data_IF_198755119335
#
_entry.id   IF_198755119335
#
_cell.length_a   1.000
_cell.length_b   1.000
_cell.length_c   1.000
_cell.angle_alpha   90.00
_cell.angle_beta   90.00
_cell.angle_gamma   90.00
#
_symmetry.space_group_name_H-M   'P 1'
#
loop_
_entity.id
_entity.type
_entity.pdbx_description
1 polymer ?
#
# COMPACT_ATOMS: atom_id res chain seq x y z
N UNK A 1 20.08 -4.63 -35.54
CA UNK A 1 20.48 -3.98 -34.01
C UNK A 1 19.36 -3.29 -34.02
N UNK A 2 18.33 -3.71 -33.39
CA UNK A 2 17.64 -3.01 -32.04
C UNK A 2 16.44 -4.05 -31.25
N UNK A 3 16.95 -4.17 -30.04
CA UNK A 3 15.80 -4.21 -28.57
C UNK A 3 15.13 -5.81 -28.88
N UNK A 4 16.27 -6.18 -28.23
CA UNK A 4 16.02 -7.67 -27.54
C UNK A 4 15.42 -7.30 -26.50
N UNK A 5 13.85 -7.81 -26.14
CA UNK A 5 12.88 -7.34 -25.66
C UNK A 5 12.89 -7.87 -24.17
N UNK A 6 14.08 -7.09 -23.46
CA UNK A 6 14.45 -7.66 -22.12
C UNK A 6 13.27 -7.43 -21.11
N UNK A 7 12.44 -8.24 -21.65
CA UNK A 7 10.96 -8.47 -20.61
C UNK A 7 11.42 -9.37 -19.23
N UNK A 8 11.74 -9.06 -18.05
CA UNK A 8 11.93 -10.29 -17.06
C UNK A 8 10.54 -10.15 -16.64
N UNK A 9 9.99 -11.36 -15.95
CA UNK A 9 8.81 -11.62 -15.54
C UNK A 9 7.31 -11.06 -15.26
N UNK A 10 7.69 -9.62 -15.10
CA UNK A 10 6.60 -9.11 -15.11
C UNK A 10 5.99 -7.72 -16.20
N UNK A 11 6.73 -7.63 -17.06
CA UNK A 11 6.71 -6.17 -17.89
C UNK A 11 6.99 -5.07 -17.59
N UNK A 12 7.99 -4.72 -16.79
CA UNK A 12 8.75 -3.35 -16.28
C UNK A 12 10.33 -3.56 -16.96
N UNK A 13 10.79 -2.90 -17.33
CA UNK A 13 12.24 -2.51 -17.62
C UNK A 13 13.52 -2.47 -16.56
N UNK A 14 14.22 -3.59 -16.41
CA UNK A 14 15.23 -3.73 -15.80
C UNK A 14 15.56 -2.01 -15.26
N UNK A 15 16.34 -1.24 -16.26
CA UNK A 15 16.54 -0.39 -15.91
C UNK A 15 15.82 0.77 -14.84
N UNK A 16 14.43 0.93 -15.15
CA UNK A 16 13.35 1.48 -14.38
C UNK A 16 13.46 0.93 -13.46
N UNK A 17 13.48 -0.59 -13.06
CA UNK A 17 13.88 -0.97 -11.62
C UNK A 17 14.73 -0.87 -10.87
N UNK A 18 16.09 -0.56 -11.29
CA UNK A 18 17.35 -0.56 -10.64
C UNK A 18 17.13 0.74 -10.25
N UNK A 19 16.82 1.77 -11.27
CA UNK A 19 16.91 3.27 -10.86
C UNK A 19 16.37 3.77 -9.96
N UNK A 20 14.72 2.84 -10.00
CA UNK A 20 13.62 3.87 -9.26
C UNK A 20 13.21 2.31 -7.83
N UNK A 21 14.19 1.91 -7.68
CA UNK A 21 13.83 1.24 -6.33
C UNK A 21 13.80 1.34 -5.18
N UNK A 22 14.55 2.54 -4.67
CA UNK A 22 14.55 3.28 -3.66
C UNK A 22 12.79 4.17 -3.56
N UNK A 23 12.57 4.92 -4.86
CA UNK A 23 11.24 5.39 -4.67
C UNK A 23 10.38 4.36 -4.81
N UNK A 24 10.23 3.38 -5.05
CA UNK A 24 9.38 2.06 -4.62
C UNK A 24 9.00 1.69 -3.17
N UNK A 25 10.26 2.29 -2.56
CA UNK A 25 10.13 1.64 -1.35
C UNK A 25 10.17 2.79 -0.58
N UNK A 26 10.52 3.56 -0.15
CA UNK A 26 9.87 5.33 -0.28
C UNK A 26 8.40 5.42 -0.34
N UNK A 27 7.73 4.75 -1.19
CA UNK A 27 6.59 4.74 -1.32
C UNK A 27 5.32 4.36 -0.29
N UNK A 28 6.14 2.83 0.56
CA UNK A 28 4.98 2.73 1.59
C UNK A 28 5.80 3.27 3.02
N UNK A 29 6.46 4.22 2.93
CA UNK A 29 6.74 4.51 3.53
C UNK A 29 6.00 6.53 4.48
N UNK A 30 6.14 6.83 2.76
CA UNK A 30 5.80 8.39 2.30
C UNK A 30 4.97 7.83 1.01
N UNK A 31 4.31 7.75 0.91
CA UNK A 31 3.48 7.29 -0.04
C UNK A 31 2.98 8.09 -1.00
N UNK A 32 2.92 9.75 -0.94
CA UNK A 32 3.10 10.54 -1.45
C UNK A 32 4.22 11.40 -2.34
N UNK A 33 5.63 10.72 -1.78
CA UNK A 33 7.13 11.51 -2.39
C UNK A 33 7.41 10.59 -3.77
N UNK A 34 7.21 9.65 -3.94
CA UNK A 34 7.22 8.75 -5.42
C UNK A 34 6.46 9.19 -6.29
N UNK A 35 5.20 10.03 -6.22
CA UNK A 35 4.45 10.09 -6.89
C UNK A 35 4.81 11.45 -7.46
N UNK A 36 5.56 12.27 -6.97
CA UNK A 36 6.02 13.39 -7.58
C UNK A 36 7.59 13.17 -7.69
N UNK A 37 8.62 12.52 -7.47
CA UNK A 37 9.94 12.17 -7.77
C UNK A 37 9.72 10.96 -8.72
N UNK A 38 9.35 10.47 -8.94
CA UNK A 38 9.49 9.08 -9.64
C UNK A 38 7.83 8.89 -10.82
N UNK A 39 7.70 9.72 -11.51
CA UNK A 39 5.84 9.81 -11.83
C UNK A 39 6.54 9.19 -13.21
N UNK A 40 7.77 8.96 -14.00
CA UNK A 40 7.68 8.48 -14.93
C UNK A 40 7.99 6.84 -15.19
N UNK A 41 8.49 6.52 -13.68
CA UNK A 41 8.61 5.13 -13.78
C UNK A 41 7.47 4.09 -13.37
N UNK A 42 7.26 3.32 -14.52
CA UNK A 42 6.28 2.65 -13.88
C UNK A 42 6.40 1.30 -13.08
N UNK A 43 7.47 1.03 -12.56
CA UNK A 43 7.43 0.31 -10.94
C UNK A 43 7.52 1.15 -10.06
N UNK A 44 7.99 2.22 -9.71
CA UNK A 44 7.44 3.16 -8.38
C UNK A 44 6.15 3.63 -8.64
N UNK A 45 5.65 4.13 -9.43
CA UNK A 45 3.85 3.92 -10.31
C UNK A 45 3.34 2.42 -9.49
N UNK A 46 3.29 1.62 -9.85
CA UNK A 46 2.91 0.61 -9.22
C UNK A 46 2.82 0.46 -7.38
N UNK A 47 4.01 0.45 -7.08
CA UNK A 47 4.23 0.83 -5.32
C UNK A 47 3.72 1.46 -4.79
N UNK A 48 3.69 2.82 -5.85
CA UNK A 48 2.74 3.97 -5.36
C UNK A 48 1.27 4.10 -4.89
N UNK A 49 0.57 3.00 -6.02
CA UNK A 49 -1.08 2.67 -6.31
C UNK A 49 -1.02 1.92 -5.37
N UNK A 50 -0.11 0.74 -4.76
CA UNK A 50 -0.68 -0.21 -4.02
C UNK A 50 -0.37 0.49 -2.46
N UNK A 51 0.50 1.30 -2.59
CA UNK A 51 0.76 2.25 -0.75
C UNK A 51 -0.57 2.66 -0.95
N UNK A 52 -1.13 4.01 -1.86
CA UNK A 52 -2.12 4.58 -2.14
C UNK A 52 -3.10 3.76 -1.53
N UNK A 53 -3.86 2.58 -2.26
CA UNK A 53 -4.73 2.23 -1.82
C UNK A 53 -4.71 1.43 -0.34
N UNK A 54 -3.84 1.20 0.24
CA UNK A 54 -3.74 0.77 1.72
C UNK A 54 -3.82 1.92 2.46
N UNK A 55 -3.81 3.14 1.95
CA UNK A 55 -3.92 4.78 2.98
C UNK A 55 -5.12 5.25 2.36
N UNK A 56 -5.80 5.05 1.46
CA UNK A 56 -7.12 4.96 1.48
C UNK A 56 -8.40 4.02 2.43
N UNK A 57 -7.66 2.72 2.17
CA UNK A 57 -8.60 1.71 3.30
C UNK A 57 -7.82 2.15 4.58
N UNK A 58 -7.16 2.30 5.22
CA UNK A 58 -6.74 3.01 6.63
C UNK A 58 -7.76 4.32 6.85
N UNK A 59 -7.46 5.05 6.03
CA UNK A 59 -8.42 6.37 6.04
C UNK A 59 -9.55 6.25 6.23
N UNK A 60 -10.46 5.17 5.61
CA UNK A 60 -11.15 4.84 5.21
C UNK A 60 -12.30 4.23 6.55
N UNK A 61 -11.61 3.36 7.03
CA UNK A 61 -11.97 2.86 8.30
C UNK A 61 -11.74 3.26 9.69
N UNK A 62 -10.65 4.30 9.61
CA UNK A 62 -10.68 5.65 10.75
C UNK A 62 -11.90 6.12 10.66
N UNK A 63 -12.87 6.75 9.39
CA UNK A 63 -13.58 7.56 9.49
C UNK A 63 -15.11 6.68 10.30
N UNK A 64 -15.07 5.82 9.40
CA UNK A 64 -15.93 4.46 10.03
C UNK A 64 -15.98 4.23 11.58
N UNK A 65 -14.81 4.23 12.18
CA UNK A 65 -14.73 4.03 13.78
C UNK A 65 -14.77 5.52 14.39
N UNK A 66 -14.60 6.38 13.75
CA UNK A 66 -14.74 8.05 14.31
C UNK A 66 -16.38 8.32 14.32
N UNK A 67 -17.21 7.81 12.67
CA UNK A 67 -18.60 7.99 12.99
C UNK A 67 -19.23 6.90 14.47
N UNK A 68 -18.45 5.59 14.07
CA UNK A 68 -19.83 4.72 15.34
C UNK A 68 -19.03 5.37 16.85
N UNK A 69 -18.22 5.33 16.72
CA UNK A 69 -17.80 6.36 17.99
C UNK A 69 -18.56 7.42 18.58
N UNK A 70 -19.00 8.60 17.24
CA UNK A 70 -19.44 9.62 17.60
C UNK A 70 -21.36 9.48 17.74
N UNK A 71 -21.66 8.20 17.32
CA UNK A 71 -23.17 7.87 17.40
C UNK A 71 -23.46 6.65 18.92
N UNK A 72 -22.39 6.11 18.56
CA UNK A 72 -22.56 5.09 20.29
C UNK A 72 -22.07 5.73 21.86
N UNK A 73 -23.70 5.46 22.56
CA UNK A 73 -23.48 5.91 23.81
C UNK A 73 -21.99 5.48 24.65
N UNK A 74 -21.30 6.07 25.46
CA UNK A 74 -19.94 6.01 26.43
C UNK A 74 -20.19 4.39 26.93
N UNK A 75 -21.43 4.20 27.68
CA UNK A 75 -21.58 3.19 28.40
C UNK A 75 -21.66 1.99 27.38
N UNK A 76 -21.27 2.28 26.11
CA UNK A 76 -21.54 0.68 25.12
C UNK A 76 -19.90 0.35 24.82
N UNK A 77 -19.07 1.35 25.25
CA UNK A 77 -17.59 1.23 24.93
C UNK A 77 -16.93 0.11 26.48
N UNK A 78 -17.80 0.34 27.13
CA UNK A 78 -17.43 -0.38 28.72
C UNK A 78 -17.56 -1.70 28.56
N UNK A 79 -18.49 -2.11 27.34
CA UNK A 79 -19.15 -3.75 27.47
C UNK A 79 -17.97 -3.95 25.93
N UNK A 80 -18.57 -3.72 24.98
CA UNK A 80 -17.54 -3.55 23.44
C UNK A 80 -16.55 -3.47 23.44
N UNK A 81 -15.30 -2.43 23.93
CA UNK A 81 -14.49 -1.94 24.24
C UNK A 81 -12.90 -2.62 23.55
N UNK A 82 -13.26 -3.98 25.13
CA UNK A 82 -12.50 -5.41 24.27
C UNK A 82 -12.47 -5.50 23.12
N UNK A 83 -13.55 -5.75 22.44
CA UNK A 83 -13.66 -6.42 21.23
C UNK A 83 -12.63 -5.28 19.64
N UNK A 84 -13.53 -3.70 20.64
CA UNK A 84 -13.52 -2.97 19.63
C UNK A 84 -11.12 -3.12 19.39
N UNK A 85 -10.90 -2.70 20.60
CA UNK A 85 -9.52 -2.69 20.80
C UNK A 85 -8.57 -3.86 20.53
N UNK A 86 -9.47 -4.91 20.07
CA UNK A 86 -8.56 -5.86 19.38
C UNK A 86 -9.11 -5.93 17.82
N UNK A 87 -10.09 -5.89 17.38
CA UNK A 87 -10.40 -5.03 15.86
C UNK A 87 -9.10 -4.21 15.24
N UNK A 88 -9.29 -3.01 16.21
CA UNK A 88 -8.42 -2.07 16.02
C UNK A 88 -6.71 -2.48 15.91
N UNK A 89 -6.23 -3.01 17.18
CA UNK A 89 -4.64 -3.43 16.67
C UNK A 89 -4.69 -5.00 15.63
N UNK A 90 -5.21 -5.41 15.33
CA UNK A 90 -5.92 -6.41 13.98
C UNK A 90 -5.34 -6.03 12.72
N UNK A 91 -6.17 -4.48 12.59
CA UNK A 91 -6.07 -3.66 11.48
C UNK A 91 -4.76 -3.09 11.39
N UNK A 92 -4.26 -2.82 12.22
CA UNK A 92 -2.87 -2.31 12.62
C UNK A 92 -1.51 -3.26 11.99
N UNK A 93 -1.77 -4.43 12.50
CA UNK A 93 -1.20 -5.36 12.44
C UNK A 93 -0.75 -6.04 10.96
N UNK A 94 -2.74 -5.96 10.50
CA UNK A 94 -2.49 -5.94 9.09
C UNK A 94 -1.87 -5.15 7.98
N UNK A 95 -2.27 -3.86 8.66
CA UNK A 95 -1.55 -2.77 7.86
C UNK A 95 0.04 -2.74 7.51
N UNK A 96 0.55 -3.27 8.69
CA UNK A 96 1.77 -3.09 8.98
C UNK A 96 2.26 -4.43 8.30
N UNK A 97 1.75 -5.70 8.38
CA UNK A 97 2.03 -6.59 7.03
C UNK A 97 2.04 -6.14 5.74
N UNK A 98 1.05 -5.76 5.24
CA UNK A 98 0.79 -5.30 4.00
C UNK A 98 2.09 -4.07 3.54
N UNK A 99 2.28 -3.15 4.40
CA UNK A 99 3.48 -2.43 4.37
C UNK A 99 4.62 -3.25 4.42
N UNK A 100 5.37 -4.30 4.84
CA UNK A 100 6.66 -4.94 5.16
C UNK A 100 6.47 -5.82 3.18
N UNK A 101 5.05 -6.70 3.16
CA UNK A 101 5.83 -7.37 1.69
C UNK A 101 5.98 -6.35 0.80
N UNK A 102 5.12 -5.18 0.41
CA UNK A 102 5.26 -4.33 -0.47
C UNK A 102 6.88 -3.71 -0.47
N UNK A 103 7.36 -3.44 1.14
CA UNK A 103 9.00 -2.87 0.81
C UNK A 103 9.92 -4.57 0.40
N UNK A 104 9.47 -5.51 0.64
CA UNK A 104 10.00 -6.32 0.44
C UNK A 104 9.66 -7.17 -0.80
N UNK A 105 8.90 -6.83 -1.89
CA UNK A 105 8.47 -6.97 -3.07
C UNK A 105 8.99 -6.15 -3.58
N UNK A 106 9.33 -5.04 -3.44
CA UNK A 106 9.82 -3.45 -4.12
C UNK A 106 11.32 -3.52 -4.35
N UNK A 107 11.78 -4.42 -2.91
CA UNK A 107 13.42 -4.67 -2.85
C UNK A 107 14.16 -5.81 -3.55
N UNK A 108 13.17 -6.35 -3.75
CA UNK A 108 13.44 -7.81 -4.89
C UNK A 108 12.90 -7.31 -6.44
N UNK A 109 12.71 -5.78 -6.55
CA UNK A 109 12.06 -5.66 -8.28
C UNK A 109 11.11 -6.46 -8.88
N UNK A 110 9.97 -7.02 -7.29
CA UNK A 110 8.79 -7.68 -8.20
C UNK A 110 7.86 -6.82 -7.96
N UNK A 111 6.54 -6.63 -8.73
CA UNK A 111 5.53 -6.16 -8.46
C UNK A 111 4.45 -6.81 -8.48
N UNK A 112 4.53 -7.21 -7.32
CA UNK A 112 4.01 -8.24 -6.57
C UNK A 112 2.36 -7.62 -5.76
N UNK A 113 1.01 -7.99 -6.10
CA UNK A 113 -0.09 -7.01 -5.13
C UNK A 113 0.40 -7.35 -3.96
N UNK A 114 -0.51 -6.67 -3.17
CA UNK A 114 -1.11 -6.53 -1.71
C UNK A 114 -1.68 -7.69 -1.64
N UNK A 115 -2.02 -8.53 -0.07
CA UNK A 115 -2.51 -9.39 -0.15
C UNK A 115 -4.07 -8.80 0.59
N UNK A 116 -5.15 -9.05 0.19
CA UNK A 116 -6.77 -9.21 -0.23
C UNK A 116 -6.88 -7.73 -0.68
N UNK A 117 -5.98 -6.83 -1.11
CA UNK A 117 -6.17 -5.43 -1.13
C UNK A 117 -5.61 -4.74 -2.57
N UNK A 118 -4.58 -5.61 -2.83
CA UNK A 118 -3.54 -5.33 -4.11
C UNK A 118 -4.24 -5.55 -5.44
N UNK A 119 -5.11 -6.36 -5.59
CA UNK A 119 -6.25 -6.42 -6.78
C UNK A 119 -7.48 -5.32 -6.92
N UNK A 120 -7.57 -4.88 -5.60
CA UNK A 120 -9.30 -3.85 -5.64
C UNK A 120 -9.41 -2.66 -6.49
N UNK A 121 -8.07 -2.15 -6.60
CA UNK A 121 -8.60 -1.15 -7.68
C UNK A 121 -7.08 -0.55 -8.47
N UNK A 122 -6.77 -0.50 -9.90
CA UNK A 122 -5.46 0.78 -10.19
C UNK A 122 -5.94 2.14 -10.17
N UNK A 123 -5.34 2.57 -9.73
CA UNK A 123 -5.49 4.55 -9.35
C UNK A 123 -4.53 4.84 -10.72
N UNK A 124 -3.65 4.16 -10.87
CA UNK A 124 -2.27 4.59 -11.76
C UNK A 124 -2.09 3.83 -12.31
N UNK A 125 -2.58 4.74 -13.80
CA UNK A 125 -2.56 3.90 -15.53
C UNK A 125 -1.10 4.09 -16.27
#
# INVERSE_FOLDING_TARGET
MADEVTTTAQGFDPQDIEQNKTMAILAYIIWLVPLIAANQSKFARYHTNQALILSICIVAFWIVMAIITAILPWGFFLTIGIVFSLLWIAVWIFALVCIIMGIITASKGEAKPLPVIGNLFTILK
#
